data_IF_117592094287
#
_entry.id   IF_117592094287
#
_cell.length_a   1.000
_cell.length_b   1.000
_cell.length_c   1.000
_cell.angle_alpha   90.00
_cell.angle_beta   90.00
_cell.angle_gamma   90.00
#
_symmetry.space_group_name_H-M   'P 1'
#
loop_
_entity.id
_entity.type
_entity.pdbx_description
1 polymer ?
#
# COMPACT_ATOMS: atom_id res chain seq x y z
N UNK A 1 29.27 -11.33 -19.12
CA UNK A 1 28.16 -11.79 -18.83
C UNK A 1 27.26 -12.74 -18.00
N UNK A 2 28.08 -13.50 -17.12
CA UNK A 2 28.02 -14.29 -16.16
C UNK A 2 27.48 -13.44 -14.61
N UNK A 3 28.36 -12.45 -14.63
CA UNK A 3 28.14 -11.64 -13.09
C UNK A 3 26.35 -10.82 -13.31
N UNK A 4 25.88 -10.32 -14.69
CA UNK A 4 25.04 -9.95 -14.58
C UNK A 4 24.07 -10.70 -14.40
N UNK A 5 23.97 -11.69 -14.79
CA UNK A 5 23.04 -12.61 -15.18
C UNK A 5 22.77 -12.99 -13.46
N UNK A 6 23.75 -13.34 -12.44
CA UNK A 6 23.96 -13.75 -11.22
C UNK A 6 23.28 -12.74 -10.30
N UNK A 7 23.42 -10.81 -10.50
CA UNK A 7 23.18 -10.10 -10.43
C UNK A 7 21.54 -9.88 -10.42
N UNK A 8 20.98 -9.76 -11.47
CA UNK A 8 19.46 -10.51 -11.87
C UNK A 8 18.81 -11.32 -10.99
N UNK A 9 19.54 -12.48 -11.26
CA UNK A 9 18.71 -13.62 -9.97
C UNK A 9 18.90 -13.41 -8.84
N UNK A 10 19.62 -12.60 -8.10
CA UNK A 10 19.43 -12.12 -6.81
C UNK A 10 18.61 -11.20 -6.27
N UNK A 11 18.56 -9.90 -7.58
CA UNK A 11 17.19 -9.38 -7.18
C UNK A 11 15.80 -9.77 -7.61
N UNK A 12 15.94 -10.26 -8.25
CA UNK A 12 14.44 -11.59 -8.49
C UNK A 12 13.95 -12.22 -6.98
N UNK A 13 14.96 -12.91 -6.60
CA UNK A 13 14.98 -14.00 -5.49
C UNK A 13 14.48 -12.96 -4.09
N UNK A 14 15.19 -11.72 -4.18
CA UNK A 14 14.76 -11.18 -2.91
C UNK A 14 13.32 -10.45 -3.13
N UNK A 15 13.16 -9.74 -4.64
CA UNK A 15 11.62 -9.22 -4.53
C UNK A 15 10.40 -10.20 -4.34
N UNK A 16 11.03 -11.60 -4.51
CA UNK A 16 9.98 -12.63 -5.08
C UNK A 16 9.23 -12.82 -3.11
N UNK A 17 10.37 -13.14 -2.32
CA UNK A 17 10.51 -13.66 -0.95
C UNK A 17 9.53 -11.95 -0.02
N UNK A 18 9.45 -10.89 -0.43
CA UNK A 18 8.65 -10.18 -0.19
C UNK A 18 6.84 -9.65 -0.55
N UNK A 19 6.75 -10.01 -1.81
CA UNK A 19 5.44 -9.90 -2.60
C UNK A 19 4.55 -11.24 -1.98
N UNK A 20 4.39 -12.18 -2.40
CA UNK A 20 3.80 -13.38 -1.16
C UNK A 20 4.19 -13.17 0.40
N UNK A 21 3.24 -12.50 0.53
CA UNK A 21 2.80 -12.19 2.22
C UNK A 21 1.18 -12.09 2.61
N UNK A 22 0.82 -12.80 3.60
CA UNK A 22 -0.31 -13.10 3.95
C UNK A 22 -1.15 -11.80 3.46
N UNK A 23 -2.55 -11.75 3.19
CA UNK A 23 -3.64 -10.94 3.01
C UNK A 23 -3.33 -9.61 4.16
N UNK A 24 -2.32 -8.55 4.02
CA UNK A 24 -2.52 -7.31 4.65
C UNK A 24 -4.14 -6.54 4.56
N UNK A 25 -4.60 -6.83 6.00
CA UNK A 25 -6.08 -5.88 6.72
C UNK A 25 -5.73 -4.68 5.89
N UNK A 26 -6.45 -3.93 4.97
CA UNK A 26 -5.84 -2.77 4.75
C UNK A 26 -7.12 -2.10 5.78
N UNK A 27 -7.35 -0.73 5.86
CA UNK A 27 -7.57 -0.25 6.74
C UNK A 27 -8.37 1.00 5.55
N UNK A 28 -9.21 1.45 5.68
CA UNK A 28 -10.55 1.95 5.06
C UNK A 28 -10.94 2.71 5.77
N UNK A 29 -10.57 4.05 5.63
CA UNK A 29 -11.57 5.29 6.37
C UNK A 29 -12.14 6.02 5.83
N UNK A 30 -13.22 5.88 5.97
CA UNK A 30 -14.61 6.45 5.04
C UNK A 30 -15.07 7.55 5.57
N UNK A 31 -15.05 8.92 5.34
CA UNK A 31 -15.96 10.08 6.36
C UNK A 31 -17.04 10.72 5.20
N UNK A 32 -17.83 11.04 5.89
CA UNK A 32 -19.49 12.04 5.47
C UNK A 32 -19.10 13.40 5.82
N UNK A 33 -19.02 14.39 5.65
CA UNK A 33 -19.61 15.65 6.40
C UNK A 33 -20.28 16.29 6.07
N UNK A 34 -21.36 16.33 6.26
CA UNK A 34 -22.53 17.24 5.73
C UNK A 34 -22.19 19.13 6.24
N UNK A 35 -22.06 19.67 5.45
CA UNK A 35 -22.42 20.95 5.70
C UNK A 35 -23.50 21.91 5.18
N UNK A 36 -23.64 22.88 6.04
CA UNK A 36 -24.88 24.23 5.58
C UNK A 36 -24.14 24.51 4.10
N UNK A 37 -22.87 24.15 3.36
CA UNK A 37 -22.88 24.50 2.00
C UNK A 37 -22.59 23.39 1.11
N UNK A 38 -23.17 22.32 1.40
CA UNK A 38 -23.04 20.87 0.84
C UNK A 38 -22.86 19.62 1.98
N UNK A 39 -22.20 18.68 0.96
CA UNK A 39 -22.18 17.13 1.70
C UNK A 39 -20.79 16.68 0.66
N UNK A 40 -19.57 16.71 1.54
CA UNK A 40 -18.55 16.37 1.09
C UNK A 40 -17.88 14.78 1.81
N UNK A 41 -17.78 13.52 0.65
CA UNK A 41 -17.57 12.65 1.15
C UNK A 41 -15.35 12.47 0.84
N UNK A 42 -15.03 12.15 2.10
CA UNK A 42 -13.47 12.15 2.09
C UNK A 42 -13.38 10.76 2.69
N UNK A 43 -11.74 9.96 3.01
CA UNK A 43 -11.29 8.89 2.60
C UNK A 43 -9.94 8.68 2.77
N UNK A 44 -9.40 7.56 3.00
CA UNK A 44 -8.11 7.21 3.18
C UNK A 44 -8.20 5.66 3.08
N UNK A 45 -6.85 5.18 2.45
CA UNK A 45 -6.78 3.56 2.84
C UNK A 45 -5.72 3.37 2.99
N UNK A 46 -5.41 2.24 4.42
CA UNK A 46 -3.88 2.35 4.27
C UNK A 46 -3.51 0.83 4.31
N UNK A 47 -2.54 0.02 4.35
CA UNK A 47 -2.28 -1.03 4.72
C UNK A 47 -1.04 -0.99 5.81
N UNK A 48 -1.31 -1.63 6.57
CA UNK A 48 -0.07 -2.13 8.44
C UNK A 48 0.45 -3.39 7.93
N UNK A 49 1.84 -3.84 7.39
CA UNK A 49 2.47 -5.10 7.15
C UNK A 49 3.68 -4.56 8.55
N UNK A 50 2.86 -5.23 9.58
CA UNK A 50 4.07 -5.33 10.57
C UNK A 50 4.80 -3.72 11.03
N UNK A 51 5.69 -3.66 11.10
CA UNK A 51 6.49 -2.22 11.03
C UNK A 51 6.04 -1.19 9.75
N UNK A 52 5.72 -1.93 8.70
CA UNK A 52 5.46 -1.20 7.64
C UNK A 52 4.00 -0.43 7.70
N UNK A 53 3.86 0.96 7.13
CA UNK A 53 2.37 1.63 7.17
C UNK A 53 2.29 2.29 5.87
N UNK A 54 2.08 2.08 4.50
CA UNK A 54 1.38 2.53 3.92
C UNK A 54 -0.13 3.11 3.87
N UNK A 55 0.23 4.54 3.73
CA UNK A 55 -1.29 5.50 3.57
C UNK A 55 -1.55 6.16 2.84
N UNK A 56 -2.71 5.83 1.79
CA UNK A 56 -2.92 6.76 0.85
C UNK A 56 -4.28 7.74 1.18
N UNK A 57 -3.94 8.98 1.29
CA UNK A 57 -4.95 10.18 1.72
C UNK A 57 -4.97 10.80 0.78
N UNK A 58 -5.95 10.06 -0.13
CA UNK A 58 -7.02 11.40 -1.02
C UNK A 58 -7.85 11.27 -1.82
N UNK A 59 -8.94 11.39 -0.97
CA UNK A 59 -10.49 11.51 -1.43
C UNK A 59 -11.27 12.55 -0.44
N UNK A 60 -11.02 13.52 -1.91
CA UNK A 60 -11.82 14.90 -1.15
C UNK A 60 -10.80 15.90 -0.69
#
# INVERSE_FOLDING_TARGET
MTRLALALATVSLIAACGADGDPVKPTANLNVGVSTGGVHAGGSVGVRKGPWNLSLGRIF
#
